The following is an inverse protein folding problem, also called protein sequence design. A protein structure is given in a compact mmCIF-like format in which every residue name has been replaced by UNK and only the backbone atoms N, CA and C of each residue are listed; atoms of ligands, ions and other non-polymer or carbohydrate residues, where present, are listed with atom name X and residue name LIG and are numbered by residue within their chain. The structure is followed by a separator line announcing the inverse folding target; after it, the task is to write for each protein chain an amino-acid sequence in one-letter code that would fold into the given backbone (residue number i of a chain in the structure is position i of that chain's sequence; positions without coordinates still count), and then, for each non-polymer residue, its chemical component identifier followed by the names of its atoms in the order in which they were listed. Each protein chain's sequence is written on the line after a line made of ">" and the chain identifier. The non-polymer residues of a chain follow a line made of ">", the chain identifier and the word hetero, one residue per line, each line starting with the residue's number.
data_IF_248461428431
#
_entry.id   IF_248461428431
#
_cell.length_a   1.000
_cell.length_b   1.000
_cell.length_c   1.000
_cell.angle_alpha   90.00
_cell.angle_beta   90.00
_cell.angle_gamma   90.00
#
_symmetry.space_group_name_H-M   'P 1'
#
loop_
_entity.id
_entity.type
_entity.pdbx_description
1 polymer ?
#
# COMPACT_ATOMS: atom_id res chain seq x y z
N UNK A 1 2.44 -18.78 -8.28
CA UNK A 1 2.76 -19.29 -7.60
C UNK A 1 2.88 -19.00 -6.24
N UNK A 2 2.20 -19.98 -5.43
CA UNK A 2 1.77 -19.72 -3.71
C UNK A 2 3.54 -19.22 -2.53
N UNK A 3 2.79 -18.38 -1.94
CA UNK A 3 3.73 -18.02 -1.06
C UNK A 3 4.15 -19.45 -0.13
N UNK A 4 5.30 -19.69 -0.02
CA UNK A 4 5.91 -20.65 0.67
C UNK A 4 6.21 -20.28 2.45
N UNK A 5 6.25 -21.62 2.94
CA UNK A 5 6.46 -21.07 4.36
C UNK A 5 7.99 -20.72 4.75
N UNK A 6 9.01 -20.51 3.62
CA UNK A 6 10.27 -20.51 4.10
C UNK A 6 10.19 -19.11 3.22
N UNK A 7 9.90 -18.63 2.24
CA UNK A 7 9.24 -17.23 2.06
C UNK A 7 8.44 -16.61 2.67
N UNK A 8 7.86 -16.78 3.37
CA UNK A 8 7.11 -15.95 4.39
C UNK A 8 7.93 -16.08 5.95
N UNK A 9 8.24 -16.71 6.42
CA UNK A 9 9.66 -16.51 7.13
C UNK A 9 10.63 -15.90 6.98
N UNK A 10 11.35 -15.53 5.95
CA UNK A 10 12.41 -15.10 5.02
C UNK A 10 11.49 -13.53 4.78
N UNK A 11 10.23 -12.89 4.47
CA UNK A 11 9.30 -12.17 4.64
C UNK A 11 9.70 -11.70 6.39
N UNK A 12 8.82 -12.27 7.11
CA UNK A 12 8.70 -11.57 8.21
C UNK A 12 9.70 -11.51 8.95
N UNK A 13 11.00 -11.91 8.96
CA UNK A 13 12.61 -11.56 9.60
C UNK A 13 12.91 -10.37 8.99
N UNK A 14 12.95 -10.04 7.44
CA UNK A 14 12.64 -8.90 7.30
C UNK A 14 12.31 -7.56 7.56
N UNK A 15 10.69 -7.85 7.40
CA UNK A 15 9.97 -7.10 8.54
C UNK A 15 10.18 -6.57 9.63
N UNK A 16 10.26 -7.50 10.40
CA UNK A 16 10.22 -7.25 12.20
C UNK A 16 11.73 -6.30 12.24
N UNK A 17 12.95 -7.01 11.16
CA UNK A 17 14.01 -6.21 11.84
C UNK A 17 14.11 -4.90 11.25
N UNK A 18 13.06 -4.76 10.26
CA UNK A 18 13.51 -3.31 9.36
C UNK A 18 12.06 -2.21 10.34
N UNK A 19 11.33 -2.63 11.29
CA UNK A 19 10.47 -1.72 12.19
C UNK A 19 11.31 -1.92 13.78
N UNK A 20 12.20 -2.36 13.55
CA UNK A 20 13.12 -2.59 15.08
C UNK A 20 14.44 -1.48 14.43
N UNK A 21 14.94 -1.63 13.45
CA UNK A 21 15.66 -0.87 13.00
C UNK A 21 15.77 1.33 12.96
N UNK A 22 15.72 1.61 13.99
CA UNK A 22 15.21 3.41 14.19
C UNK A 22 16.44 4.09 13.39
N UNK A 23 17.86 3.89 13.25
CA UNK A 23 18.49 4.40 12.12
C UNK A 23 18.95 3.95 10.70
N UNK A 24 19.44 4.67 9.80
CA UNK A 24 18.82 5.81 9.18
C UNK A 24 16.87 5.86 9.55
N UNK A 25 17.02 7.35 9.62
CA UNK A 25 15.71 7.91 10.12
C UNK A 25 15.04 8.88 9.11
N UNK A 26 14.23 8.91 7.76
CA UNK A 26 13.97 10.06 6.96
C UNK A 26 12.90 10.55 8.11
N UNK A 27 12.85 11.79 8.29
CA UNK A 27 11.78 12.21 9.14
C UNK A 27 10.96 13.41 8.20
N UNK A 28 9.39 12.78 8.33
CA UNK A 28 8.92 14.54 7.45
C UNK A 28 8.00 15.30 8.41
N UNK A 29 9.00 16.36 9.16
CA UNK A 29 8.48 17.28 9.99
C UNK A 29 8.51 18.86 9.14
N UNK A 30 6.88 18.84 9.29
CA UNK A 30 6.86 20.96 9.47
C UNK A 30 7.15 21.60 11.01
N UNK A 31 8.58 22.04 10.46
CA UNK A 31 9.30 22.84 11.53
C UNK A 31 8.43 24.32 11.86
N UNK A 32 7.77 24.92 12.83
CA UNK A 32 7.11 25.62 12.78
C UNK A 32 7.67 26.73 13.76
N UNK A 33 8.56 26.47 14.34
CA UNK A 33 9.78 27.44 15.10
C UNK A 33 11.10 27.09 15.41
N UNK A 34 12.34 28.00 15.48
CA UNK A 34 13.52 27.31 15.24
C UNK A 34 13.67 26.00 16.73
N UNK A 35 12.89 26.15 17.80
CA UNK A 35 12.87 24.72 18.48
C UNK A 35 12.55 23.77 18.06
N UNK A 36 11.81 23.10 17.09
CA UNK A 36 10.92 22.47 16.75
C UNK A 36 11.38 21.75 16.08
N UNK A 37 12.54 20.64 16.74
CA UNK A 37 13.49 19.45 16.31
C UNK A 37 13.45 18.37 17.13
N UNK A 38 12.05 17.84 17.13
CA UNK A 38 11.88 16.54 17.80
C UNK A 38 12.45 15.21 17.18
N UNK A 39 13.11 14.46 18.46
CA UNK A 39 13.16 13.14 17.62
C UNK A 39 11.90 12.00 17.63
N UNK A 40 12.14 11.78 16.25
CA UNK A 40 11.00 10.49 15.85
C UNK A 40 10.12 9.92 16.88
N UNK A 41 11.13 8.60 17.38
CA UNK A 41 10.15 7.83 18.77
C UNK A 41 9.36 8.83 19.73
N UNK A 42 9.72 10.59 19.88
CA UNK A 42 9.11 11.26 20.79
C UNK A 42 7.61 12.07 19.91
N UNK A 43 8.10 12.05 18.81
CA UNK A 43 6.33 12.15 18.32
C UNK A 43 5.73 10.71 17.44
N UNK A 44 6.41 10.03 16.77
CA UNK A 44 5.88 8.97 16.21
C UNK A 44 5.89 7.67 17.12
N UNK A 45 5.56 7.24 18.24
CA UNK A 45 5.64 6.10 19.09
C UNK A 45 5.85 4.76 18.55
N UNK A 46 4.47 4.88 18.17
CA UNK A 46 3.86 3.90 17.23
C UNK A 46 4.73 3.06 15.95
N UNK A 47 5.20 4.34 15.04
CA UNK A 47 5.66 4.10 14.01
C UNK A 47 6.92 4.12 14.02
N UNK A 48 7.99 4.57 15.24
CA UNK A 48 9.61 4.40 15.03
C UNK A 48 9.86 3.20 15.03
N UNK A 49 11.26 3.18 14.42
CA UNK A 49 12.22 2.11 14.38
C UNK A 49 11.82 1.93 12.57
N UNK A 50 11.88 2.60 11.62
CA UNK A 50 12.00 2.10 10.34
C UNK A 50 12.56 3.60 9.68
N UNK A 51 13.20 3.31 8.26
CA UNK A 51 13.66 4.10 7.87
C UNK A 51 12.64 5.88 7.38
N UNK A 52 11.32 5.39 7.31
CA UNK A 52 10.55 6.78 7.64
C UNK A 52 8.95 6.14 7.94
N UNK A 53 8.21 7.28 8.67
CA UNK A 53 6.49 6.66 9.19
C UNK A 53 5.83 5.67 7.96
N UNK A 54 5.59 6.64 6.59
CA UNK A 54 4.75 5.45 6.33
C UNK A 54 5.13 3.86 6.00
N UNK A 55 7.02 3.72 5.96
CA UNK A 55 7.14 2.43 5.73
C UNK A 55 7.16 1.78 6.73
N UNK A 56 7.64 2.52 8.09
CA UNK A 56 7.01 1.59 9.25
C UNK A 56 5.67 1.22 9.22
N UNK A 57 4.74 1.74 8.81
CA UNK A 57 3.00 1.64 9.06
C UNK A 57 3.27 0.45 7.64
N UNK A 58 3.28 0.42 6.76
CA UNK A 58 3.38 -1.18 5.60
C UNK A 58 3.65 -1.92 5.80
N UNK A 59 4.97 -1.68 6.60
CA UNK A 59 5.55 -3.14 7.11
C UNK A 59 5.16 -3.39 8.56
N UNK A 60 4.61 -2.93 8.88
CA UNK A 60 3.21 -3.48 10.26
C UNK A 60 2.34 -4.00 9.73
N UNK A 61 1.88 -3.56 8.40
CA UNK A 61 0.35 -4.38 8.10
C UNK A 61 1.41 -5.72 7.38
N UNK A 62 2.40 -5.67 6.79
CA UNK A 62 3.08 -6.83 5.95
C UNK A 62 3.03 -7.95 7.44
N UNK A 63 3.41 -7.90 8.43
CA UNK A 63 3.61 -8.63 9.41
C UNK A 63 2.36 -9.31 9.81
N UNK A 64 1.28 -8.77 10.10
CA UNK A 64 0.25 -8.49 10.50
C UNK A 64 -0.17 -10.24 8.96
N UNK A 65 -0.11 -9.46 8.23
CA UNK A 65 -1.09 -10.23 6.97
C UNK A 65 -0.26 -11.26 6.72
N UNK A 66 1.48 -11.63 7.20
CA UNK A 66 2.42 -12.53 6.95
C UNK A 66 1.41 -13.63 8.01
N UNK A 67 1.16 -13.22 9.37
CA UNK A 67 0.78 -14.17 10.40
C UNK A 67 -0.28 -14.50 10.47
N UNK A 68 -1.48 -13.88 9.33
CA UNK A 68 -2.61 -14.37 8.53
C UNK A 68 -2.65 -15.29 7.54
N UNK A 69 -1.69 -15.53 6.77
CA UNK A 69 -1.13 -15.96 5.50
C UNK A 69 -0.94 -17.46 6.25
N UNK A 70 0.23 -17.51 7.28
CA UNK A 70 0.80 -18.13 7.69
C UNK A 70 0.45 -18.68 9.15
N UNK A 71 -0.09 -19.05 9.36
CA UNK A 71 -0.57 -18.82 10.78
C UNK A 71 0.73 -19.18 12.19
N UNK A 72 1.00 -20.64 11.40
CA UNK A 72 2.44 -21.02 12.37
C UNK A 72 3.69 -20.41 12.18
N UNK A 73 3.66 -19.10 11.52
CA UNK A 73 5.00 -18.83 11.82
C UNK A 73 5.90 -18.87 12.81
N UNK A 74 7.08 -18.70 13.05
CA UNK A 74 8.15 -18.94 14.16
C UNK A 74 8.27 -18.15 14.55
N UNK A 75 8.01 -16.54 13.82
CA UNK A 75 8.12 -14.97 14.14
C UNK A 75 7.04 -14.57 14.57
N UNK A 76 6.04 -15.32 14.84
CA UNK A 76 4.51 -15.13 15.52
C UNK A 76 4.36 -14.42 17.21
N UNK A 77 5.41 -15.17 17.79
CA UNK A 77 5.20 -14.45 19.41
C UNK A 77 6.34 -13.24 19.37
N UNK A 78 7.49 -12.93 18.47
CA UNK A 78 8.25 -12.17 18.34
C UNK A 78 7.70 -10.45 18.00
N UNK A 79 6.66 -11.14 16.78
CA UNK A 79 5.93 -9.87 16.57
C UNK A 79 4.93 -9.68 16.95
N UNK A 80 3.97 -10.55 17.98
CA UNK A 80 2.87 -10.01 19.00
C UNK A 80 3.90 -9.08 20.25
N UNK A 81 4.81 -9.66 20.28
CA UNK A 81 5.77 -8.70 21.59
C UNK A 81 6.13 -7.42 21.01
N UNK A 82 6.19 -7.22 19.56
CA UNK A 82 6.28 -5.72 19.16
C UNK A 82 5.41 -5.13 19.02
N UNK A 83 4.37 -5.85 18.79
CA UNK A 83 2.72 -4.84 18.72
C UNK A 83 2.02 -4.55 19.80
N UNK A 84 2.47 -5.95 20.94
CA UNK A 84 2.40 -5.29 22.43
C UNK A 84 2.99 -3.92 22.95
N UNK A 85 4.13 -3.44 22.80
CA UNK A 85 5.00 -2.77 22.97
C UNK A 85 4.98 -1.10 22.10
N UNK A 86 3.82 -1.07 21.13
CA UNK A 86 3.74 -0.43 20.09
C UNK A 86 2.47 0.55 19.90
N UNK A 87 1.41 -0.68 19.88
CA UNK A 87 -0.01 -0.70 19.28
C UNK A 87 -0.64 -0.16 21.02
N UNK A 88 0.18 0.85 21.83
CA UNK A 88 -0.82 0.80 22.73
C UNK A 88 -2.08 2.24 22.99
N UNK A 89 -2.70 2.87 23.12
CA UNK A 89 -3.57 3.72 23.84
C UNK A 89 -2.68 5.15 24.04
N UNK A 90 -1.67 5.01 24.50
CA UNK A 90 -1.03 6.16 24.78
C UNK A 90 0.07 6.49 23.41
N UNK A 91 0.41 5.38 23.01
CA UNK A 91 1.70 5.41 21.91
C UNK A 91 0.30 6.50 20.29
N UNK A 92 -1.02 5.63 20.50
CA UNK A 92 -1.61 6.13 19.87
C UNK A 92 -1.97 7.95 19.92
N UNK A 93 -2.33 8.28 20.93
CA UNK A 93 -2.48 9.35 21.77
C UNK A 93 -1.79 10.52 21.13
N UNK A 94 -0.01 9.88 21.18
CA UNK A 94 0.68 10.74 20.67
C UNK A 94 0.55 10.83 18.97
N UNK A 95 0.55 10.26 17.97
CA UNK A 95 0.06 10.17 17.10
C UNK A 95 -0.62 10.98 16.46
N UNK A 96 -1.65 10.84 17.08
CA UNK A 96 -3.33 11.70 16.86
C UNK A 96 -2.81 13.39 17.27
N UNK A 97 -1.90 13.63 18.34
CA UNK A 97 -1.88 14.78 18.76
C UNK A 97 -0.98 15.51 17.39
N UNK A 98 0.03 14.84 17.28
CA UNK A 98 1.28 14.82 15.82
C UNK A 98 0.22 15.90 14.83
N UNK A 99 -0.77 14.62 14.38
CA UNK A 99 -1.32 15.09 12.86
C UNK A 99 -2.38 16.05 13.41
N UNK A 100 -2.91 16.44 14.93
CA UNK A 100 -3.48 17.53 15.07
C UNK A 100 -2.91 18.74 15.09
N UNK A 101 -1.80 18.25 15.03
CA UNK A 101 -1.40 20.08 15.27
C UNK A 101 -1.49 21.10 14.54
N UNK A 102 -1.70 22.64 14.65
CA UNK A 102 -1.46 23.35 13.34
C UNK A 102 -0.16 23.30 12.16
N UNK A 103 -0.76 23.06 11.07
CA UNK A 103 -0.35 22.51 10.14
C UNK A 103 0.23 21.46 9.46
N UNK A 104 0.19 20.60 10.55
CA UNK A 104 0.16 19.23 10.31
C UNK A 104 -0.65 18.26 9.67
N UNK A 105 -1.62 19.03 10.00
CA UNK A 105 -3.07 18.23 8.96
C UNK A 105 -2.91 16.92 8.12
N UNK A 106 -1.74 17.39 7.29
CA UNK A 106 -1.73 16.62 5.98
C UNK A 106 -0.84 16.22 6.22
N UNK A 107 0.33 15.86 7.30
CA UNK A 107 1.30 15.40 7.15
C UNK A 107 1.00 13.98 6.87
N UNK A 108 1.85 12.97 5.68
CA UNK A 108 1.90 11.40 5.49
C UNK A 108 0.28 11.46 4.28
N UNK A 109 0.04 12.82 3.85
CA UNK A 109 -1.28 12.63 3.03
C UNK A 109 -0.84 12.59 1.39
N UNK A 110 -1.06 11.42 0.76
CA UNK A 110 -2.43 10.68 0.97
C UNK A 110 -1.75 9.40 1.00
N UNK A 111 -0.87 9.06 1.26
CA UNK A 111 0.10 7.81 0.94
C UNK A 111 -0.01 6.74 2.12
N UNK A 112 0.61 7.73 3.48
CA UNK A 112 0.58 7.08 4.41
C UNK A 112 -0.83 7.01 5.34
N UNK A 113 -1.53 8.32 5.07
CA UNK A 113 -2.98 7.76 5.26
C UNK A 113 -3.73 6.20 4.82
N UNK A 114 -3.56 6.57 3.43
CA UNK A 114 -4.03 4.91 2.88
C UNK A 114 -3.31 4.05 3.12
N UNK A 115 -1.90 3.78 3.76
CA UNK A 115 -1.51 2.32 4.38
C UNK A 115 -2.39 2.35 5.77
N UNK A 116 -2.41 3.45 6.98
CA UNK A 116 -2.79 3.66 8.27
C UNK A 116 -4.00 2.64 7.94
N UNK A 117 -4.74 2.98 6.97
CA UNK A 117 -6.22 2.57 6.58
C UNK A 117 -6.10 0.97 6.17
N UNK A 118 -5.30 0.57 5.78
CA UNK A 118 -5.23 -0.68 5.43
C UNK A 118 -4.52 -1.30 6.19
N UNK A 119 -3.93 -0.92 7.34
CA UNK A 119 -3.56 -1.64 8.66
C UNK A 119 -4.41 -1.97 9.20
N UNK A 120 -5.31 -0.74 10.03
CA UNK A 120 -6.33 -0.88 10.27
C UNK A 120 -7.20 -2.22 9.93
N UNK A 121 -7.94 -2.19 8.76
CA UNK A 121 -8.59 -3.07 8.45
C UNK A 121 -7.67 -4.46 8.07
N UNK A 122 -6.93 -5.00 7.99
CA UNK A 122 -5.50 -5.60 8.42
C UNK A 122 -6.37 -6.31 10.18
N UNK A 123 -5.83 -5.37 11.13
CA UNK A 123 -6.24 -5.54 12.00
C UNK A 123 -7.25 -6.06 12.82
N UNK A 124 -8.87 -5.25 11.55
CA UNK A 124 -9.91 -5.66 12.41
C UNK A 124 -10.32 -6.98 11.83
N UNK A 125 -9.73 -7.59 10.19
CA UNK A 125 -9.87 -8.75 10.05
C UNK A 125 -9.69 -9.86 10.76
N UNK A 126 -8.47 -9.57 11.36
CA UNK A 126 -8.32 -10.30 12.69
C UNK A 126 -8.54 -10.75 13.48
N UNK A 127 -9.11 -9.40 14.11
CA UNK A 127 -10.03 -9.03 15.06
C UNK A 127 -11.48 -10.09 14.92
N UNK A 128 -11.64 -10.24 13.80
CA UNK A 128 -13.48 -10.71 13.45
C UNK A 128 -12.98 -11.93 12.99
N UNK A 129 -12.43 -12.27 12.37
CA UNK A 129 -12.10 -14.27 12.20
C UNK A 129 -10.87 -15.02 13.34
N UNK A 130 -10.57 -14.72 14.11
CA UNK A 130 -9.70 -15.46 14.54
C UNK A 130 -8.24 -15.42 14.14
N UNK A 131 -8.00 -15.42 12.78
CA UNK A 131 -6.76 -15.79 12.35
C UNK A 131 -5.46 -14.59 12.44
N UNK A 132 -4.34 -15.35 12.24
CA UNK A 132 -3.42 -14.66 12.85
C UNK A 132 -2.86 -14.21 14.19
N UNK A 133 -2.92 -12.89 14.93
CA UNK A 133 -2.32 -12.53 16.29
C UNK A 133 -3.12 -12.05 16.89
N UNK A 134 -3.44 -13.37 18.40
CA UNK A 134 -4.40 -13.33 19.42
C UNK A 134 -4.45 -11.96 19.84
N UNK A 135 -3.57 -10.90 19.72
CA UNK A 135 -3.42 -9.70 19.67
C UNK A 135 -4.56 -8.82 18.96
N UNK A 136 -4.54 -9.07 18.02
CA UNK A 136 -5.27 -8.29 16.85
C UNK A 136 -6.59 -7.90 17.24
N UNK A 137 -7.36 -7.89 18.09
CA UNK A 137 -8.58 -7.08 18.89
C UNK A 137 -7.70 -5.93 19.94
N UNK A 138 -7.03 -6.25 20.92
CA UNK A 138 -6.50 -5.20 21.27
C UNK A 138 -5.80 -4.14 20.39
N UNK A 139 -4.92 -4.31 19.54
CA UNK A 139 -4.47 -3.37 18.93
C UNK A 139 -5.51 -2.70 18.13
N UNK A 140 -6.25 -3.80 17.07
CA UNK A 140 -7.36 -2.69 16.63
C UNK A 140 -7.93 -1.64 17.17
N UNK A 141 -8.52 -1.79 18.34
CA UNK A 141 -8.89 -1.26 19.57
C UNK A 141 -8.10 0.42 19.64
N UNK A 142 -6.85 0.24 20.12
CA UNK A 142 -5.85 1.41 20.18
C UNK A 142 -5.53 2.15 19.25
N UNK A 143 -5.37 1.31 18.26
CA UNK A 143 -5.39 1.86 16.74
C UNK A 143 -6.69 2.96 16.13
N UNK A 144 -7.58 2.16 16.44
CA UNK A 144 -9.13 2.72 15.87
C UNK A 144 -9.38 4.08 16.02
N UNK A 145 -8.97 5.19 16.83
CA UNK A 145 -8.82 6.72 16.80
C UNK A 145 -8.61 7.31 15.78
N UNK A 146 -7.10 6.63 15.96
CA UNK A 146 -6.34 7.68 14.60
C UNK A 146 -7.21 7.27 13.42
N UNK A 147 -6.87 5.91 13.00
CA UNK A 147 -7.93 5.32 11.63
C UNK A 147 -8.85 6.47 11.30
N UNK A 148 -9.80 6.39 12.39
CA UNK A 148 -11.24 7.20 12.19
C UNK A 148 -10.82 8.83 12.17
N UNK A 149 -9.72 9.41 12.46
CA UNK A 149 -9.71 10.52 12.34
C UNK A 149 -8.82 10.74 10.71
N UNK A 150 -7.85 9.92 10.07
CA UNK A 150 -7.34 9.94 9.27
C UNK A 150 -8.26 9.51 7.70
N UNK A 151 -9.52 8.33 8.39
CA UNK A 151 -10.53 8.12 7.21
C UNK A 151 -11.59 9.62 7.08
N UNK A 152 -11.54 10.38 8.28
CA UNK A 152 -12.52 11.73 7.61
C UNK A 152 -12.01 12.70 7.05
N UNK A 153 -10.31 12.81 7.38
CA UNK A 153 -9.51 14.01 6.66
C UNK A 153 -9.17 13.14 5.33
N UNK A 154 -9.36 11.87 4.61
CA UNK A 154 -9.42 11.50 3.75
C UNK A 154 -10.66 11.59 2.62
N UNK A 155 -11.54 11.27 3.82
CA UNK A 155 -12.68 11.60 2.73
C UNK A 155 -13.15 13.28 2.18
N UNK A 156 -12.47 14.19 3.46
CA UNK A 156 -12.89 15.60 3.47
C UNK A 156 -12.17 16.23 2.21
N UNK A 157 -11.00 15.42 1.80
CA UNK A 157 -9.76 15.80 1.18
C UNK A 157 -9.96 15.27 0.02
N UNK A 158 -10.47 14.16 -0.12
CA UNK A 158 -11.36 13.92 -1.63
C UNK A 158 -12.20 14.50 -2.36
N UNK A 159 -13.25 15.15 -1.17
CA UNK A 159 -14.57 15.86 -1.53
C UNK A 159 -14.25 17.45 -1.89
N UNK A 160 -13.19 17.58 -1.53
CA UNK A 160 -12.43 19.44 -1.68
C UNK A 160 -11.12 19.37 -2.71
N UNK A 161 -11.09 18.21 -3.15
CA UNK A 161 -9.66 18.31 -4.43
C UNK A 161 -10.89 18.15 -5.57
N UNK A 162 -10.36 19.35 -7.10
CA UNK A 162 -10.61 19.32 -7.89
C UNK A 162 -10.28 18.50 -9.20
N UNK A 163 -8.86 17.87 -8.70
CA UNK A 163 -8.23 17.48 -9.85
C UNK A 163 -7.49 16.07 -8.87
N UNK A 164 -6.99 14.84 -9.30
CA UNK A 164 -6.62 13.97 -8.84
C UNK A 164 -5.17 13.62 -9.28
N UNK A 165 -4.40 13.10 -8.44
CA UNK A 165 -2.42 13.46 -8.49
C UNK A 165 -2.53 11.91 -9.49
N UNK A 166 -1.99 12.21 -10.59
CA UNK A 166 -1.16 10.85 -11.41
C UNK A 166 0.01 10.79 -11.10
N UNK A 167 1.39 10.84 -10.07
CA UNK A 167 2.26 10.59 -10.25
C UNK A 167 2.36 9.39 -10.01
N UNK A 168 3.92 8.54 -10.25
CA UNK A 168 4.29 7.28 -9.85
C UNK A 168 4.62 7.02 -8.44
N UNK A 169 4.08 7.52 -7.62
CA UNK A 169 5.09 8.09 -6.60
C UNK A 169 3.78 8.40 -5.47
N UNK A 170 4.10 8.50 -4.20
CA UNK A 170 3.79 8.67 -3.03
C UNK A 170 2.23 9.34 -2.84
N UNK A 171 2.24 10.61 -3.90
CA UNK A 171 0.97 11.83 -4.08
C UNK A 171 -0.01 10.68 -5.21
N UNK A 172 0.06 10.07 -5.81
CA UNK A 172 -1.06 8.94 -6.60
C UNK A 172 -2.20 8.82 -5.26
N UNK A 173 -3.61 9.40 -6.36
CA UNK A 173 -4.81 9.87 -5.23
C UNK A 173 -5.57 8.58 -5.88
N UNK A 174 -4.97 7.47 -6.88
CA UNK A 174 -5.96 5.95 -7.58
C UNK A 174 -5.43 5.03 -6.93
N UNK A 175 -3.92 4.53 -5.72
CA UNK A 175 -3.57 4.22 -5.21
C UNK A 175 -4.05 4.56 -3.78
N UNK A 176 -4.31 6.04 -3.63
CA UNK A 176 -4.66 6.08 -1.93
C UNK A 176 -6.07 5.43 -2.03
N UNK A 177 -7.03 5.58 -2.42
CA UNK A 177 -8.19 5.33 -2.92
C UNK A 177 -8.25 3.96 -2.61
N UNK A 178 -7.87 2.98 -3.57
CA UNK A 178 -7.51 1.91 -3.49
C UNK A 178 -7.32 1.18 -2.17
N UNK A 179 -6.07 1.12 -1.28
CA UNK A 179 -5.79 0.87 0.45
C UNK A 179 -7.02 1.24 0.76
N UNK A 180 -7.55 2.34 0.76
CA UNK A 180 -8.75 2.90 2.05
C UNK A 180 -10.28 2.28 1.08
N UNK A 181 -10.10 1.45 0.47
CA UNK A 181 -11.51 0.73 0.24
C UNK A 181 -11.80 0.03 0.73
N UNK A 182 -10.44 -1.00 1.09
CA UNK A 182 -10.73 -2.21 1.87
C UNK A 182 -11.21 -1.94 3.30
N UNK A 183 -10.60 -0.67 4.10
CA UNK A 183 -11.34 -0.26 4.93
C UNK A 183 -12.44 0.26 5.26
N UNK A 184 -13.04 1.25 3.74
CA UNK A 184 -14.22 1.82 4.35
C UNK A 184 -15.32 0.47 4.00
N UNK A 185 -15.28 -0.27 3.21
CA UNK A 185 -15.84 -1.53 3.30
C UNK A 185 -16.18 -2.53 4.54
N UNK A 186 -14.89 -2.58 5.34
CA UNK A 186 -14.53 -3.57 6.00
C UNK A 186 -15.00 -2.92 7.65
N UNK A 187 -15.17 -1.83 7.45
CA UNK A 187 -15.63 -0.48 9.20
C UNK A 187 -17.29 -0.31 8.39
N UNK A 188 -17.63 -0.70 7.27
CA UNK A 188 -18.75 -0.15 6.70
C UNK A 188 -18.88 1.83 6.95
N UNK A 189 -17.89 2.33 6.84
CA UNK A 189 -17.97 3.52 6.59
C UNK A 189 -18.09 4.24 5.14
N UNK A 190 -19.53 4.34 5.19
CA UNK A 190 -20.22 4.99 4.40
C UNK A 190 -19.84 6.61 3.98
N UNK A 191 -19.57 7.38 4.44
CA UNK A 191 -18.67 8.63 4.39
C UNK A 191 -17.46 8.57 3.53
N UNK A 192 -16.18 7.19 3.91
CA UNK A 192 -15.13 7.64 3.08
C UNK A 192 -15.65 6.57 2.20
N UNK A 193 -16.38 5.29 1.80
CA UNK A 193 -16.50 4.97 0.49
C UNK A 193 -17.64 5.71 -0.69
N UNK A 194 -18.48 6.72 -0.12
CA UNK A 194 -18.82 7.72 -0.71
C UNK A 194 -17.78 9.16 -1.54
N UNK A 195 -17.08 8.98 -1.24
CA UNK A 195 -15.80 10.27 -1.16
C UNK A 195 -15.05 9.81 -2.09
N UNK A 196 -14.34 7.92 -1.63
CA UNK A 196 -13.98 7.48 -2.91
C UNK A 196 -15.00 7.22 -4.23
N UNK A 197 -16.06 6.51 -4.25
CA UNK A 197 -16.84 6.49 -5.51
C UNK A 197 -16.63 7.70 -6.10
N UNK A 198 -17.58 9.07 -5.62
CA UNK A 198 -18.01 10.20 -5.97
C UNK A 198 -16.41 11.11 -6.72
N UNK A 199 -15.36 10.58 -5.72
CA UNK A 199 -14.30 11.29 -6.45
C UNK A 199 -13.62 10.64 -7.83
N UNK A 200 -13.42 9.50 -7.83
CA UNK A 200 -13.15 8.22 -8.36
C UNK A 200 -13.29 8.75 -9.91
N UNK A 201 -15.04 8.61 -9.86
CA UNK A 201 -16.32 8.82 -11.40
C UNK A 201 -15.98 10.55 -11.55
N UNK A 202 -15.69 11.09 -10.62
CA UNK A 202 -15.35 13.43 -11.15
C UNK A 202 -14.48 12.94 -12.01
N UNK A 203 -13.37 12.14 -11.51
CA UNK A 203 -11.48 12.55 -11.75
C UNK A 203 -11.43 11.34 -13.06
N UNK A 204 -11.94 10.41 -13.05
CA UNK A 204 -11.52 9.28 -14.17
C UNK A 204 -12.81 8.42 -15.02
N UNK A 205 -13.92 8.56 -14.52
CA UNK A 205 -14.71 8.27 -15.51
C UNK A 205 -14.60 8.69 -17.42
N UNK A 206 -13.74 9.73 -17.41
CA UNK A 206 -14.23 10.58 -19.12
C UNK A 206 -12.75 10.17 -19.35
N UNK A 207 -11.99 9.69 -18.64
CA UNK A 207 -10.51 9.23 -19.47
C UNK A 207 -10.58 8.44 -20.33
N UNK A 208 -9.96 8.82 -20.97
CA UNK A 208 -9.24 8.10 -22.59
C UNK A 208 -8.06 8.27 -22.92
N UNK A 209 -7.44 7.16 -23.93
CA UNK A 209 -6.16 7.61 -24.29
C UNK A 209 -5.24 7.83 -23.51
N UNK A 210 -5.32 6.65 -22.76
CA UNK A 210 -4.35 6.50 -21.50
C UNK A 210 -3.05 7.12 -22.02
N UNK A 211 -1.99 8.05 -21.84
CA UNK A 211 -0.71 8.57 -22.49
C UNK A 211 0.48 7.85 -21.71
N UNK A 212 0.82 6.30 -22.30
CA UNK A 212 1.57 5.59 -21.23
C UNK A 212 2.75 5.52 -22.00
N UNK A 213 3.19 6.49 -22.92
CA UNK A 213 4.35 7.30 -23.49
C UNK A 213 5.14 7.95 -21.93
N UNK A 214 4.43 8.31 -21.47
CA UNK A 214 5.27 9.30 -19.71
C UNK A 214 5.59 7.87 -18.45
N UNK A 215 5.33 6.68 -18.81
CA UNK A 215 5.78 5.90 -18.10
C UNK A 215 6.16 4.24 -18.45
N UNK A 216 7.44 4.01 -17.39
CA UNK A 216 8.14 4.71 -16.46
C UNK A 216 8.83 6.04 -16.08
N UNK A 217 8.97 7.02 -15.20
CA UNK A 217 9.65 7.66 -14.62
C UNK A 217 10.41 6.81 -13.97
N UNK A 218 11.50 7.71 -14.08
CA UNK A 218 12.75 7.63 -12.97
C UNK A 218 12.46 7.09 -11.74
N UNK A 219 11.66 7.59 -11.32
CA UNK A 219 11.69 7.06 -9.61
C UNK A 219 10.07 6.45 -9.45
N UNK A 220 9.57 6.20 -10.27
CA UNK A 220 8.12 5.57 -10.05
C UNK A 220 8.74 4.05 -9.19
N UNK A 221 7.25 4.30 -8.34
CA UNK A 221 7.26 2.58 -7.85
C UNK A 221 5.39 2.44 -7.95
N UNK A 222 4.66 3.34 -8.20
CA UNK A 222 3.79 3.07 -8.84
C UNK A 222 3.28 3.22 -10.44
N UNK A 223 2.03 2.44 -10.86
CA UNK A 223 1.90 2.97 -12.39
C UNK A 223 0.65 3.17 -12.16
N UNK A 224 0.70 4.83 -12.43
CA UNK A 224 -0.06 5.26 -12.48
C UNK A 224 -2.06 4.90 -13.55
N UNK A 225 -1.64 4.73 -14.23
CA UNK A 225 -2.56 4.07 -15.01
C UNK A 225 -3.14 2.88 -14.75
N UNK A 226 -2.40 1.74 -14.58
CA UNK A 226 -2.43 0.47 -14.03
C UNK A 226 -3.36 0.95 -12.21
N UNK A 227 -2.98 1.76 -11.69
CA UNK A 227 -3.85 1.80 -10.33
C UNK A 227 -5.10 2.88 -10.41
N UNK A 228 -5.02 3.24 -11.22
CA UNK A 228 -6.36 4.71 -11.61
C UNK A 228 -7.68 2.96 -12.76
N UNK A 229 -7.16 2.35 -13.51
CA UNK A 229 -7.79 1.66 -13.89
C UNK A 229 -8.68 0.22 -13.00
N UNK A 230 -7.31 0.15 -12.02
CA UNK A 230 -7.79 -1.31 -10.86
C UNK A 230 -8.37 -0.56 -9.94
N UNK A 231 -8.80 1.11 -9.82
CA UNK A 231 -9.74 1.75 -8.88
C UNK A 231 -10.96 1.60 -9.79
N UNK A 232 -10.84 2.08 -10.75
CA UNK A 232 -12.31 2.12 -11.37
C UNK A 232 -12.89 1.24 -12.19
N UNK A 233 -12.18 -0.31 -11.83
CA UNK A 233 -12.43 -1.71 -11.71
C UNK A 233 -13.34 -1.51 -10.17
N UNK A 234 -13.32 -1.38 -9.43
CA UNK A 234 -13.74 -1.25 -8.14
C UNK A 234 -15.12 -0.48 -8.23
N UNK A 235 -14.61 0.42 -8.08
CA UNK A 235 -15.88 1.64 -8.59
C UNK A 235 -16.85 1.50 -9.69
N UNK A 236 -16.73 0.84 -10.81
CA UNK A 236 -17.37 0.92 -12.01
C UNK A 236 -18.58 -0.24 -11.86
N UNK A 237 -17.88 -1.60 -11.60
CA UNK A 237 -17.98 -3.03 -11.29
C UNK A 237 -18.41 -3.42 -12.95
N UNK A 238 -19.94 -3.26 -13.14
CA UNK A 238 -20.29 -3.52 -14.78
C UNK A 238 -19.93 -2.62 -16.21
N UNK A 239 -19.91 -1.61 -15.52
CA UNK A 239 -19.38 -0.63 -16.09
C UNK A 239 -17.47 -0.62 -17.13
N UNK A 240 -17.15 -1.13 -16.40
CA UNK A 240 -15.62 -0.87 -16.83
C UNK A 240 -15.15 -1.87 -17.79
N UNK A 241 -15.28 -2.48 -17.75
CA UNK A 241 -15.44 -3.21 -19.75
C UNK A 241 -15.75 -1.64 -20.66
N UNK A 242 -16.21 -1.39 -20.80
CA UNK A 242 -16.53 -0.37 -21.50
C UNK A 242 -15.72 1.01 -21.57
N UNK A 243 -15.75 1.12 -19.89
CA UNK A 243 -14.22 2.63 -20.03
C UNK A 243 -13.16 1.96 -20.11
N UNK A 244 -12.88 0.40 -19.69
CA UNK A 244 -11.48 0.02 -20.56
C UNK A 244 -11.44 0.12 -21.87
N UNK A 245 -11.90 0.17 -22.79
CA UNK A 245 -12.05 0.01 -23.97
C UNK A 245 -11.67 1.43 -24.09
N UNK A 246 -12.04 2.66 -23.74
CA UNK A 246 -11.96 3.70 -24.20
C UNK A 246 -10.61 4.67 -23.59
N UNK A 247 -10.23 3.84 -22.00
CA UNK A 247 -8.91 4.05 -21.76
C UNK A 247 -7.61 3.71 -21.52
N UNK A 248 -7.58 2.15 -22.02
CA UNK A 248 -6.64 1.24 -22.46
C UNK A 248 -6.00 2.07 -23.57
N UNK A 249 -4.34 1.88 -23.35
CA UNK A 249 -3.73 1.90 -24.46
C UNK A 249 -3.99 1.10 -25.67
N UNK A 250 -3.45 2.13 -26.98
CA UNK A 250 -3.43 1.01 -28.25
C UNK A 250 -2.42 -0.16 -28.02
N UNK A 251 -2.68 -1.79 -28.30
CA UNK A 251 -2.00 -2.62 -28.23
C UNK A 251 -1.14 -2.62 -28.49
N UNK A 252 -0.48 -2.05 -29.79
CA UNK A 252 1.01 -1.60 -30.26
C UNK A 252 1.89 -0.82 -28.37
N UNK A 253 1.21 -0.26 -27.88
CA UNK A 253 2.07 0.27 -26.97
C UNK A 253 1.60 -0.09 -25.37
N UNK A 254 0.74 -1.49 -25.00
CA UNK A 254 1.01 -2.04 -23.74
C UNK A 254 2.20 -2.90 -23.76
N UNK A 255 3.57 -3.06 -24.09
CA UNK A 255 4.46 -3.60 -23.84
C UNK A 255 5.14 -2.73 -22.98
N UNK A 256 5.00 -1.06 -22.65
CA UNK A 256 5.51 -0.60 -21.90
C UNK A 256 5.45 -1.11 -20.05
N UNK A 257 3.72 -1.41 -20.26
CA UNK A 257 3.14 -1.93 -18.80
C UNK A 257 3.30 -3.28 -19.03
N UNK A 258 3.54 -4.06 -19.58
CA UNK A 258 3.70 -5.34 -19.98
C UNK A 258 5.14 -6.29 -19.48
N UNK A 259 6.38 -5.10 -20.23
CA UNK A 259 7.78 -5.47 -19.78
C UNK A 259 8.42 -4.99 -18.18
N UNK A 260 9.12 -5.48 -17.60
CA UNK A 260 9.61 -5.32 -16.69
C UNK A 260 10.21 -3.54 -16.88
N UNK A 261 10.46 -2.72 -15.83
CA UNK A 261 11.45 -1.77 -15.83
C UNK A 261 12.78 -1.91 -15.40
N UNK A 262 13.54 -1.24 -15.51
CA UNK A 262 15.07 -1.55 -15.94
C UNK A 262 15.66 -1.30 -14.83
N UNK A 263 16.30 -1.66 -13.81
CA UNK A 263 16.34 -0.67 -12.58
C UNK A 263 17.97 -0.52 -12.97
N UNK A 264 19.15 0.34 -13.10
CA UNK A 264 19.83 0.35 -13.38
C UNK A 264 21.20 0.86 -12.36
N UNK A 265 20.41 1.26 -11.32
CA UNK A 265 21.30 1.30 -9.74
C UNK A 265 20.08 1.10 -8.19
N UNK A 266 20.52 0.03 -7.72
CA UNK A 266 20.02 -0.63 -6.65
C UNK A 266 20.33 0.51 -5.58
N UNK A 267 21.24 1.02 -5.51
CA UNK A 267 21.81 1.99 -4.35
C UNK A 267 21.29 3.30 -4.13
N UNK A 268 20.94 3.91 -5.62
CA UNK A 268 20.46 5.20 -5.01
C UNK A 268 18.83 4.61 -4.56
N UNK A 269 18.95 5.64 -4.09
CA UNK A 269 17.54 5.70 -3.26
C UNK A 269 16.23 6.07 -3.77
N UNK A 270 16.26 6.36 -5.10
CA UNK A 270 15.33 6.64 -5.92
C UNK A 270 14.98 5.70 -7.20
N UNK A 271 15.83 4.91 -7.21
CA UNK A 271 16.13 4.17 -8.64
C UNK A 271 15.87 2.98 -8.11
N UNK A 272 15.61 2.66 -6.92
CA UNK A 272 15.40 1.21 -6.44
C UNK A 272 14.08 1.24 -6.22
N UNK A 273 13.63 2.14 -6.36
CA UNK A 273 11.67 2.38 -6.23
C UNK A 273 10.79 1.77 -7.94
N UNK A 274 12.03 1.67 -8.78
CA UNK A 274 11.51 0.95 -9.74
C UNK A 274 11.43 -0.72 -9.70
N UNK A 275 11.72 -1.72 -8.68
CA UNK A 275 11.72 -2.76 -8.00
C UNK A 275 10.29 -2.40 -7.35
N UNK A 276 9.89 -1.59 -7.10
CA UNK A 276 8.38 -1.51 -6.13
C UNK A 276 7.55 -1.04 -7.30
N UNK A 277 7.67 -0.97 -8.56
CA UNK A 277 7.11 -0.38 -9.67
C UNK A 277 6.93 -1.74 -10.58
N UNK A 278 8.02 -2.64 -10.68
CA UNK A 278 7.40 -4.22 -10.55
C UNK A 278 6.79 -4.47 -10.10
N UNK A 279 6.67 -4.88 -8.40
CA UNK A 279 5.76 -5.56 -7.71
C UNK A 279 4.51 -4.72 -7.75
N UNK A 280 3.91 -3.52 -7.82
CA UNK A 280 2.77 -2.90 -7.96
C UNK A 280 2.44 -2.88 -9.46
N UNK A 281 3.07 -3.01 -10.78
CA UNK A 281 2.43 -3.27 -11.92
C UNK A 281 1.90 -5.17 -11.67
N UNK A 282 2.84 -6.19 -11.46
CA UNK A 282 2.64 -7.06 -10.95
C UNK A 282 1.29 -7.26 -10.02
N UNK A 283 0.87 -7.03 -9.14
CA UNK A 283 -0.21 -6.82 -8.69
C UNK A 283 -1.15 -5.96 -9.63
N UNK A 284 -1.28 -5.19 -9.97
CA UNK A 284 -2.52 -4.72 -10.60
C UNK A 284 -3.06 -5.33 -12.30
N UNK A 285 -1.67 -5.38 -12.51
CA UNK A 285 -1.70 -6.78 -14.06
C UNK A 285 -2.91 -7.92 -13.36
N UNK A 286 -2.26 -8.51 -12.54
CA UNK A 286 -2.53 -9.78 -12.05
C UNK A 286 -4.49 -9.30 -11.36
N UNK A 287 -4.69 -8.60 -10.91
CA UNK A 287 -6.12 -7.94 -10.40
C UNK A 287 -6.57 -7.76 -11.58
N UNK A 288 -6.27 -7.00 -12.77
CA UNK A 288 -7.15 -6.68 -13.76
C UNK A 288 -7.38 -7.64 -14.75
N UNK A 289 -6.39 -8.79 -15.04
CA UNK A 289 -6.41 -10.00 -15.55
C UNK A 289 -8.07 -10.59 -14.94
N UNK A 290 -8.51 -10.66 -14.13
CA UNK A 290 -9.82 -11.22 -13.64
C UNK A 290 -10.93 -10.29 -14.47
N UNK A 291 -10.88 -9.63 -15.19
CA UNK A 291 -11.74 -8.61 -15.91
C UNK A 291 -12.26 -8.23 -17.21
N UNK A 292 -10.59 -9.04 -17.87
CA UNK A 292 -10.77 -9.30 -19.20
C UNK A 292 -10.67 -10.59 -19.71
N UNK A 293 -10.92 -10.61 -21.01
CA UNK A 293 -11.65 -11.96 -21.66
C UNK A 293 -10.14 -12.26 -22.49
N UNK A 294 -10.05 -13.33 -22.57
CA UNK A 294 -9.03 -14.64 -23.20
C UNK A 294 -9.18 -13.67 -24.55
N UNK A 295 -7.86 -13.76 -25.45
CA UNK A 295 -6.39 -14.12 -24.30
C UNK A 295 -5.75 -12.86 -23.69
N UNK A 296 -6.26 -11.80 -23.71
CA UNK A 296 -5.86 -10.85 -23.06
C UNK A 296 -5.77 -10.69 -21.82
N UNK A 297 -6.40 -12.13 -20.95
CA UNK A 297 -6.64 -11.99 -19.56
C UNK A 297 -5.22 -12.99 -19.27
N UNK A 298 -4.87 -13.85 -20.02
CA UNK A 298 -3.43 -14.97 -20.16
C UNK A 298 -2.29 -13.90 -20.08
N UNK A 299 -2.61 -12.40 -20.97
CA UNK A 299 -0.89 -12.15 -20.98
C UNK A 299 -1.03 -11.27 -20.09
N UNK A 300 -1.91 -10.71 -19.20
CA UNK A 300 -1.39 -9.78 -18.41
C UNK A 300 -1.72 -10.77 -17.03
N UNK A 301 -1.72 -11.69 -16.96
CA UNK A 301 -0.74 -12.99 -16.31
C UNK A 301 -0.14 -13.21 -16.57
N UNK A 302 0.73 -13.90 -17.47
CA UNK A 302 2.36 -13.53 -17.52
C UNK A 302 2.72 -12.64 -17.57
N UNK A 303 2.72 -11.08 -17.86
CA UNK A 303 3.23 -10.32 -17.49
C UNK A 303 3.28 -9.69 -16.17
N UNK A 304 2.31 -10.33 -15.30
CA UNK A 304 2.11 -10.11 -14.04
C UNK A 304 3.40 -10.83 -12.80
N UNK A 305 3.41 -12.47 -13.79
CA UNK A 305 4.46 -12.89 -13.44
C UNK A 305 5.74 -12.83 -13.74
N UNK A 306 6.33 -12.20 -14.63
CA UNK A 306 7.47 -11.25 -15.81
C UNK A 306 7.92 -10.33 -14.30
N UNK A 307 7.06 -9.23 -14.20
CA UNK A 307 7.03 -8.39 -13.44
C UNK A 307 7.61 -8.71 -11.97
N UNK A 308 6.76 -10.19 -11.47
CA UNK A 308 7.07 -10.39 -9.80
C UNK A 308 8.66 -10.94 -10.33
N UNK A 309 9.25 -11.64 -11.01
CA UNK A 309 10.28 -12.53 -10.84
C UNK A 309 11.33 -11.21 -11.24
N UNK A 310 11.03 -10.30 -11.93
CA UNK A 310 12.10 -9.74 -11.90
C UNK A 310 12.40 -8.58 -10.60
N UNK A 311 11.67 -8.23 -9.88
CA UNK A 311 11.58 -7.73 -8.26
C UNK A 311 12.00 -8.93 -7.73
N UNK A 312 11.10 -9.57 -7.18
CA UNK A 312 11.44 -10.49 -5.94
C UNK A 312 12.49 -10.87 -5.85
N UNK A 313 13.92 -11.33 -6.11
CA UNK A 313 15.09 -10.85 -5.50
C UNK A 313 15.52 -10.07 -4.41
N UNK A 314 15.34 -8.93 -4.52
CA UNK A 314 15.50 -7.60 -4.35
C UNK A 314 14.23 -7.30 -2.68
N UNK A 315 13.30 -8.05 -3.10
CA UNK A 315 12.34 -8.05 -1.82
C UNK A 315 13.08 -8.14 -0.41
N UNK A 316 14.33 -8.66 -0.01
CA UNK A 316 14.95 -9.15 1.31
C UNK A 316 15.80 -9.02 1.39
N UNK A 317 16.83 -9.24 -0.30
CA UNK A 317 18.37 -9.18 -0.83
C UNK A 317 18.78 -7.40 -1.01
N UNK A 318 18.11 -7.24 -1.42
CA UNK A 318 18.73 -5.52 -1.65
C UNK A 318 18.70 -4.96 -0.34
N UNK A 319 19.45 -3.60 -0.42
CA UNK A 319 19.89 -2.51 0.21
C UNK A 319 18.75 -2.32 1.39
N UNK A 320 19.13 -1.36 2.43
CA UNK A 320 18.25 -1.32 3.39
C UNK A 320 16.92 -0.24 2.65
N UNK A 321 17.53 0.71 1.81
CA UNK A 321 16.39 1.57 0.95
C UNK A 321 16.02 0.57 -0.23
N UNK A 322 16.10 -0.10 -0.34
CA UNK A 322 14.71 -1.14 -0.60
C UNK A 322 14.17 -2.33 0.34
N UNK A 323 15.07 -2.91 1.31
CA UNK A 323 14.28 -3.74 1.64
C UNK A 323 12.81 -3.03 2.94
N UNK A 324 13.58 -2.28 3.26
CA UNK A 324 12.29 -1.18 4.77
C UNK A 324 10.76 -0.83 3.68
N UNK A 325 11.22 -1.44 2.73
CA UNK A 325 9.09 -1.21 2.27
C UNK A 325 8.77 -2.49 1.32
N UNK A 326 10.11 -2.89 -0.03
CA UNK A 326 9.65 -3.86 -0.47
C UNK A 326 8.86 -4.79 -0.25
N UNK A 327 8.94 -5.19 0.63
CA UNK A 327 7.86 -6.75 1.29
C UNK A 327 6.62 -6.63 1.30
N UNK A 328 6.24 -4.93 1.29
CA UNK A 328 4.16 -4.86 1.26
C UNK A 328 4.11 -4.86 0.15
N UNK A 329 5.09 -4.61 -1.11
CA UNK A 329 4.43 -4.25 -2.12
C UNK A 329 4.55 -5.52 -2.88
N UNK A 330 4.95 -6.69 -2.66
CA UNK A 330 5.30 -8.11 -2.73
C UNK A 330 4.20 -8.69 -2.32
N UNK A 331 3.45 -8.64 -1.35
CA UNK A 331 2.42 -8.75 -0.51
C UNK A 331 1.13 -8.48 -1.15
N UNK A 332 1.20 -7.69 -1.38
CA UNK A 332 -0.11 -6.77 -2.58
C UNK A 332 0.02 -7.49 -4.03
N UNK A 333 0.61 -7.81 -4.25
CA UNK A 333 0.62 -8.68 -5.76
C UNK A 333 0.65 -10.32 -5.37
N UNK A 334 1.03 -10.77 -4.64
CA UNK A 334 0.85 -12.19 -3.84
C UNK A 334 -0.82 -12.32 -3.61
N UNK A 335 -1.21 -11.20 -2.60
CA UNK A 335 -2.77 -11.43 -2.28
C UNK A 335 -3.98 -11.86 -3.26
N UNK A 336 -3.46 -11.58 -4.61
CA UNK A 336 -4.01 -11.37 -5.74
C UNK A 336 -3.82 -12.33 -6.93
N UNK A 337 -2.48 -13.00 -6.33
CA UNK A 337 -2.40 -14.33 -6.96
C UNK A 337 -2.46 -15.48 -6.34
N UNK A 338 -3.29 -15.37 -5.43
CA UNK A 338 -3.39 -16.81 -4.08
C UNK A 338 -4.80 -16.45 -3.81
N UNK A 339 -5.97 -15.58 -4.13
CA UNK A 339 -7.17 -16.17 -3.27
C UNK A 339 -7.79 -16.28 -5.00
N UNK A 340 -7.47 -16.95 -5.95
CA UNK A 340 -8.28 -17.88 -6.94
C UNK A 340 -8.14 -19.06 -6.22
N UNK A 341 -8.15 -19.34 -4.99
CA UNK A 341 -9.21 -20.76 -4.90
C UNK A 341 -9.95 -20.72 -3.63
N UNK A 342 -11.25 -20.34 -4.30
CA UNK A 342 -12.76 -20.69 -4.00
C UNK A 342 -13.17 -20.18 -5.12
N UNK A 343 -12.92 -21.50 -5.67
CA UNK A 343 -14.43 -22.56 -6.73
C UNK A 343 -14.98 -23.34 -5.51
N UNK A 344 -16.38 -22.82 -5.74
CA UNK A 344 -17.61 -23.58 -5.32
C UNK A 344 -17.02 -25.05 -4.99
#
# INVERSE_FOLDING_TARGET
>A
MSLTRVDAERLADCALGVVQQRYPHKLDHLIRHADDHPLPHAIHPVFDGCYDWHSSVHMHWSLLRLCRAVPELSLAPAIAAHFDAHFTPDNVAVERDYAGEPGRGGFERPYGWAWLLKLQSELNSQARDGIGLRGGHRWAQALQPFSTDVAARLANFLAASHYPVRAGTHANSAFAMLLALDYARSESDVALRNAIDASARAWFASDRDYPIAYEPGGNDFLSPGLCEALLMREVLGGEFGEWWRSFAPDASALDRWLAPAIVSDRSDAQGVHLDGLNLSRAWCLAALASSLSEPQAQVFRDAADTHWTAAWPQVTRGDFVATHWLVSFALLALDVRHLSASSL
#
